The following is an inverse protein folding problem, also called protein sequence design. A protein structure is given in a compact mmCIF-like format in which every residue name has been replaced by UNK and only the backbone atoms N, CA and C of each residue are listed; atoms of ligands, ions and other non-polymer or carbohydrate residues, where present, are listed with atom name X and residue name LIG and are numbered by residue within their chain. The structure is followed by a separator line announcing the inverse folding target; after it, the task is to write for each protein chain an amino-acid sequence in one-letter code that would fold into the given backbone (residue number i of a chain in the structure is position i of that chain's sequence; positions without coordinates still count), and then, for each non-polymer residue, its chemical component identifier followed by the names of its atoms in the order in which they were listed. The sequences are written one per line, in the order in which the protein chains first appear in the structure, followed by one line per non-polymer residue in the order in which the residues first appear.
data_IF_017724051905
#
_entry.id   IF_017724051905
#
_cell.length_a   1.000
_cell.length_b   1.000
_cell.length_c   1.000
_cell.angle_alpha   90.00
_cell.angle_beta   90.00
_cell.angle_gamma   90.00
#
_symmetry.space_group_name_H-M   'P 1'
#
loop_
_entity.id
_entity.type
_entity.pdbx_description
1 polymer ?
#
# COMPACT_ATOMS: atom_id res chain seq x y z
N UNK A 1 -48.43 -27.72 -3.19
CA UNK A 1 -47.92 -26.24 -2.17
C UNK A 1 -46.43 -25.61 -3.02
N UNK A 2 -46.98 -24.35 -3.40
CA UNK A 2 -45.79 -23.67 -4.57
C UNK A 2 -44.76 -23.18 -3.50
N UNK A 3 -43.50 -23.26 -3.29
CA UNK A 3 -42.23 -23.06 -2.75
C UNK A 3 -42.34 -21.17 -4.06
N UNK A 4 -42.79 -20.17 -3.33
CA UNK A 4 -42.31 -19.28 -3.58
C UNK A 4 -40.76 -18.72 -3.03
N UNK A 5 -39.82 -18.19 -4.06
CA UNK A 5 -38.66 -18.12 -3.35
C UNK A 5 -39.18 -16.38 -2.53
N UNK A 6 -38.62 -16.30 -1.20
CA UNK A 6 -39.15 -15.14 -0.42
C UNK A 6 -37.51 -14.75 -0.78
N UNK A 7 -37.18 -14.27 -2.09
CA UNK A 7 -36.13 -14.05 -2.33
C UNK A 7 -35.55 -12.35 -3.45
N UNK A 8 -35.91 -11.51 -3.04
CA UNK A 8 -36.03 -10.49 -3.31
C UNK A 8 -36.35 -9.08 -1.76
N UNK A 9 -34.78 -9.03 -1.53
CA UNK A 9 -34.58 -7.66 -0.61
C UNK A 9 -35.29 -6.30 -1.16
N UNK A 10 -36.24 -5.75 -0.59
CA UNK A 10 -36.65 -4.39 -0.91
C UNK A 10 -36.31 -3.58 -0.67
N UNK A 11 -36.24 -1.94 -0.99
CA UNK A 11 -35.56 -1.23 -0.54
C UNK A 11 -35.71 -0.40 0.76
N UNK A 12 -37.36 -0.71 1.15
CA UNK A 12 -37.32 -0.33 2.44
C UNK A 12 -36.62 -1.76 3.56
N UNK A 13 -36.45 -2.46 3.00
CA UNK A 13 -35.91 -4.14 3.76
C UNK A 13 -34.53 -3.43 3.92
N UNK A 14 -34.13 -2.45 2.75
CA UNK A 14 -32.26 -2.69 2.63
C UNK A 14 -32.24 -1.80 3.90
N UNK A 15 -32.57 -0.56 4.14
CA UNK A 15 -33.03 0.48 5.16
C UNK A 15 -32.96 -0.43 6.68
N UNK A 16 -33.10 -1.21 6.81
CA UNK A 16 -33.66 -1.96 7.94
C UNK A 16 -32.23 -3.06 8.25
N UNK A 17 -31.52 -3.34 6.90
CA UNK A 17 -30.50 -4.33 7.26
C UNK A 17 -29.28 -3.52 8.54
N UNK A 18 -28.70 -4.20 8.71
CA UNK A 18 -28.01 -3.62 9.58
C UNK A 18 -26.51 -3.29 8.83
N UNK A 19 -25.70 -4.31 7.86
CA UNK A 19 -24.62 -4.12 7.25
C UNK A 19 -24.94 -2.92 5.79
N UNK A 20 -26.45 -2.40 6.03
CA UNK A 20 -26.44 -1.31 5.42
C UNK A 20 -26.69 0.26 5.60
N UNK A 21 -27.40 0.02 6.81
CA UNK A 21 -27.09 0.69 8.76
C UNK A 21 -25.43 1.09 8.59
N UNK A 22 -24.35 0.50 8.70
CA UNK A 22 -23.27 0.07 8.77
C UNK A 22 -22.30 0.85 7.51
N UNK A 23 -22.78 0.68 6.21
CA UNK A 23 -22.37 1.01 4.91
C UNK A 23 -22.17 2.29 5.03
N UNK A 24 -23.05 3.31 6.02
CA UNK A 24 -23.51 4.54 5.93
C UNK A 24 -22.27 5.18 7.38
N UNK A 25 -21.86 4.76 8.13
CA UNK A 25 -21.03 5.03 8.96
C UNK A 25 -19.67 4.90 8.42
N UNK A 26 -19.25 4.30 7.45
CA UNK A 26 -18.08 4.04 6.95
C UNK A 26 -17.42 5.42 6.03
N UNK A 27 -16.77 6.02 6.47
CA UNK A 27 -16.12 7.09 6.08
C UNK A 27 -14.97 6.78 5.34
N UNK A 28 -15.41 6.69 4.17
CA UNK A 28 -13.88 6.44 2.49
C UNK A 28 -12.88 6.99 2.84
N UNK A 29 -11.63 6.22 2.47
CA UNK A 29 -10.28 6.94 2.38
C UNK A 29 -10.24 7.54 1.55
N UNK A 30 -10.87 8.42 1.16
CA UNK A 30 -10.82 9.70 0.11
C UNK A 30 -11.94 10.43 0.61
N UNK A 31 -12.89 10.51 1.50
CA UNK A 31 -13.26 10.99 2.10
C UNK A 31 -12.55 11.78 3.23
N UNK A 32 -11.47 10.74 3.94
CA UNK A 32 -10.68 10.88 4.99
C UNK A 32 -9.55 12.10 4.46
N UNK A 33 -9.27 11.74 3.39
CA UNK A 33 -8.01 12.76 2.47
C UNK A 33 -8.66 13.70 2.35
N UNK A 34 -9.97 14.54 2.02
CA UNK A 34 -10.50 15.46 1.64
C UNK A 34 -10.77 16.12 2.41
N UNK A 35 -11.15 15.62 3.27
CA UNK A 35 -11.15 16.39 5.14
C UNK A 35 -10.18 16.48 6.12
N UNK A 36 -9.02 15.85 5.55
CA UNK A 36 -7.45 17.11 6.06
C UNK A 36 -6.78 17.65 5.11
N UNK A 37 -7.23 17.97 3.74
CA UNK A 37 -7.33 18.63 2.68
C UNK A 37 -5.98 18.30 1.98
N UNK A 38 -6.34 16.95 1.72
CA UNK A 38 -5.32 16.58 0.15
C UNK A 38 -5.69 17.13 -0.65
N UNK A 39 -4.62 17.40 -1.36
CA UNK A 39 -4.66 18.01 -3.09
C UNK A 39 -5.02 17.12 -4.41
N UNK A 40 -6.10 17.64 -5.01
CA UNK A 40 -6.66 16.88 -5.94
C UNK A 40 -5.64 15.77 -7.00
N UNK A 41 -4.37 15.85 -6.99
CA UNK A 41 -3.75 14.68 -7.23
C UNK A 41 -3.21 13.71 -6.20
N UNK A 42 -3.56 14.13 -4.67
CA UNK A 42 -3.02 12.82 -4.23
C UNK A 42 -4.63 12.39 -3.95
N UNK A 43 -6.26 13.15 -3.99
CA UNK A 43 -7.29 12.34 -3.82
C UNK A 43 -7.53 11.83 -5.58
N UNK A 44 -7.14 12.06 -6.64
CA UNK A 44 -7.15 11.12 -7.32
C UNK A 44 -6.61 9.59 -7.52
N UNK A 45 -5.10 9.52 -7.22
CA UNK A 45 -4.44 8.45 -6.56
C UNK A 45 -5.23 7.72 -5.39
N UNK A 46 -5.88 8.37 -4.92
CA UNK A 46 -6.31 7.66 -3.35
C UNK A 46 -7.92 6.88 -3.45
N UNK A 47 -8.39 7.39 -4.65
CA UNK A 47 -9.62 6.61 -4.89
C UNK A 47 -9.35 5.52 -6.02
N UNK A 48 -8.39 5.65 -6.18
CA UNK A 48 -7.99 3.77 -6.72
C UNK A 48 -8.23 2.64 -6.05
N UNK A 49 -9.05 1.52 -6.63
CA UNK A 49 -9.26 0.29 -5.87
C UNK A 49 -8.23 -0.66 -5.45
N UNK A 50 -7.43 -1.06 -4.99
CA UNK A 50 -6.26 -1.79 -4.46
C UNK A 50 -5.61 -1.68 -5.47
N UNK A 51 -5.69 -2.57 -6.83
CA UNK A 51 -4.82 -3.33 -7.49
C UNK A 51 -4.34 -2.20 -8.11
N UNK A 52 -5.14 -1.21 -9.22
CA UNK A 52 -4.61 -0.25 -9.86
C UNK A 52 -3.71 0.80 -8.81
N UNK A 53 -4.27 0.91 -7.69
CA UNK A 53 -3.68 2.10 -6.81
C UNK A 53 -2.26 1.33 -6.52
N UNK A 54 -1.81 -0.02 -6.60
CA UNK A 54 -0.50 -0.46 -5.82
C UNK A 54 0.03 -0.30 -7.62
N UNK A 55 -0.22 -0.92 -8.63
CA UNK A 55 0.57 -1.03 -9.88
C UNK A 55 0.40 0.69 -10.46
N UNK A 56 -0.15 1.37 -10.40
CA UNK A 56 0.07 3.16 -10.48
C UNK A 56 1.38 3.42 -9.86
N UNK A 57 1.31 3.15 -8.21
CA UNK A 57 2.68 3.46 -7.46
C UNK A 57 4.10 3.29 -7.97
N UNK A 58 3.83 1.75 -8.17
CA UNK A 58 4.69 1.03 -8.79
C UNK A 58 5.76 2.08 -9.72
N UNK A 59 5.01 1.90 -10.85
CA UNK A 59 4.92 3.09 -12.36
C UNK A 59 5.34 4.01 -11.91
N UNK A 60 4.75 4.84 -10.75
CA UNK A 60 5.56 6.49 -10.42
C UNK A 60 6.70 6.60 -9.75
N UNK A 61 7.13 5.14 -8.57
CA UNK A 61 8.54 5.71 -8.56
C UNK A 61 9.37 4.92 -9.29
N UNK A 62 9.24 3.67 -10.13
CA UNK A 62 9.81 3.56 -11.58
C UNK A 62 10.23 4.30 -12.11
N UNK A 63 9.57 5.43 -12.55
CA UNK A 63 9.72 7.03 -13.55
C UNK A 63 10.21 7.45 -12.19
N UNK A 64 10.39 8.30 -11.26
CA UNK A 64 10.09 9.42 -10.31
C UNK A 64 12.34 8.97 -9.96
N UNK A 65 12.39 7.52 -10.19
CA UNK A 65 13.90 6.93 -9.82
C UNK A 65 14.57 6.37 -11.22
N UNK A 66 13.85 6.19 -11.93
CA UNK A 66 14.54 5.78 -13.28
C UNK A 66 15.21 4.40 -12.67
N UNK A 67 14.04 4.01 -12.18
CA UNK A 67 14.42 2.70 -12.24
C UNK A 67 13.77 1.29 -13.48
N UNK A 68 14.70 0.51 -13.93
CA UNK A 68 14.72 -0.44 -14.91
C UNK A 68 13.33 -1.66 -15.01
N UNK A 69 13.16 -2.11 -15.77
CA UNK A 69 11.77 -2.94 -15.45
C UNK A 69 12.54 -4.03 -14.87
N UNK A 70 11.35 -5.26 -14.05
CA UNK A 70 11.98 -6.12 -13.48
C UNK A 70 12.18 -7.43 -14.47
N UNK A 71 13.43 -8.02 -14.08
CA UNK A 71 12.91 -9.66 -14.88
C UNK A 71 12.38 -10.55 -15.16
N UNK A 72 11.56 -10.56 -13.81
CA UNK A 72 10.87 -11.76 -13.47
C UNK A 72 9.39 -11.13 -12.61
N UNK A 73 8.60 -11.97 -12.06
CA UNK A 73 7.51 -11.56 -11.36
C UNK A 73 7.37 -11.25 -10.15
N UNK A 74 9.29 -11.47 -9.09
CA UNK A 74 9.66 -12.12 -7.94
C UNK A 74 10.00 -10.70 -7.32
N UNK A 75 10.34 -9.65 -8.39
CA UNK A 75 10.41 -8.01 -7.89
C UNK A 75 9.77 -7.19 -9.02
N UNK A 76 9.44 -5.79 -8.24
CA UNK A 76 8.87 -4.87 -9.42
C UNK A 76 9.84 -4.09 -9.97
N UNK A 77 11.30 -4.18 -9.91
CA UNK A 77 12.31 -3.12 -10.12
C UNK A 77 13.69 -3.50 -10.10
N UNK A 78 14.54 -2.92 -11.50
CA UNK A 78 16.22 -2.97 -11.05
C UNK A 78 16.88 -1.73 -11.00
N UNK A 79 17.78 -2.02 -10.28
CA UNK A 79 18.59 -0.55 -10.38
C UNK A 79 20.07 -0.54 -10.02
N UNK A 80 21.22 -0.74 -10.91
CA UNK A 80 22.61 -1.03 -11.00
C UNK A 80 22.36 -2.51 -10.42
N UNK A 81 21.55 -3.49 -11.32
CA UNK A 81 21.61 -5.43 -10.55
C UNK A 81 21.24 -5.35 -9.57
N UNK A 82 20.86 -4.24 -8.74
CA UNK A 82 20.24 -4.32 -7.59
C UNK A 82 18.59 -4.68 -7.63
N UNK A 83 17.98 -5.55 -7.38
CA UNK A 83 16.51 -6.19 -7.20
C UNK A 83 16.01 -5.53 -6.01
N UNK A 84 14.48 -4.57 -6.81
CA UNK A 84 13.69 -3.98 -5.58
C UNK A 84 12.34 -4.42 -5.86
N UNK A 85 11.71 -4.49 -4.25
CA UNK A 85 10.19 -4.54 -4.13
C UNK A 85 9.52 -2.98 -3.90
N UNK A 86 8.53 -2.66 -4.58
CA UNK A 86 7.80 -1.69 -3.99
C UNK A 86 6.42 -2.01 -3.59
N UNK A 87 6.58 -2.24 -2.11
CA UNK A 87 4.82 -2.51 -1.36
C UNK A 87 4.45 -0.55 -1.28
N UNK A 88 3.03 -0.54 -1.74
CA UNK A 88 2.58 1.08 -1.40
C UNK A 88 1.11 0.90 -0.43
N UNK A 89 1.28 1.85 0.22
CA UNK A 89 0.09 2.25 1.16
C UNK A 89 -0.40 3.56 1.11
N UNK A 90 -1.53 3.45 1.85
CA UNK A 90 -2.79 5.03 2.22
C UNK A 90 -3.31 4.24 3.25
N UNK A 91 -3.38 5.95 4.20
CA UNK A 91 -3.75 6.07 5.13
C UNK A 91 -5.75 5.08 5.29
N UNK A 92 -5.80 3.95 6.09
CA UNK A 92 -7.34 3.62 6.20
C UNK A 92 -8.30 4.36 6.75
N UNK A 93 -9.34 4.32 6.61
CA UNK A 93 -10.29 5.71 7.03
C UNK A 93 -10.03 5.41 8.84
N UNK A 94 -10.01 7.16 9.03
CA UNK A 94 -10.46 7.27 10.72
C UNK A 94 -9.37 6.99 11.51
N UNK A 95 -7.99 7.09 10.61
CA UNK A 95 -6.68 6.87 11.50
C UNK A 95 -5.76 7.25 10.45
N UNK A 96 -4.57 7.31 10.69
CA UNK A 96 -3.14 7.64 10.05
C UNK A 96 -2.05 6.39 9.85
N UNK A 97 -3.32 4.78 10.38
CA UNK A 97 -2.55 3.33 10.35
C UNK A 97 -2.81 3.52 9.08
N UNK A 98 -1.48 2.02 8.41
CA UNK A 98 -1.70 1.23 7.31
C UNK A 98 -0.72 0.78 6.95
N UNK A 99 -1.36 -0.18 6.38
CA UNK A 99 -0.15 -1.60 6.30
C UNK A 99 0.75 -1.91 4.94
N UNK A 100 1.84 -2.28 4.90
CA UNK A 100 2.43 -2.71 3.52
C UNK A 100 2.25 -4.20 3.77
N UNK A 101 1.57 -5.10 2.32
CA UNK A 101 0.93 -5.90 2.49
C UNK A 101 1.41 -7.03 1.33
N UNK A 102 1.61 -8.69 1.36
CA UNK A 102 2.26 -8.96 0.14
C UNK A 102 3.78 -9.20 -0.15
N UNK A 103 4.60 -9.10 1.15
CA UNK A 103 6.19 -9.40 1.10
C UNK A 103 6.31 -10.84 1.58
N UNK A 104 6.83 -11.11 -0.13
CA UNK A 104 7.22 -13.03 0.13
C UNK A 104 8.51 -12.75 0.34
N UNK A 105 8.85 -13.64 1.38
CA UNK A 105 10.42 -13.90 1.96
C UNK A 105 11.21 -14.42 0.63
N UNK A 106 10.54 -15.54 -0.31
CA UNK A 106 11.11 -16.40 -1.08
C UNK A 106 11.41 -15.88 -2.65
N UNK A 107 10.96 -14.67 -2.75
CA UNK A 107 11.08 -13.95 -3.87
C UNK A 107 12.40 -13.19 -4.14
N UNK A 108 12.70 -12.95 -5.13
CA UNK A 108 14.50 -12.68 -5.47
C UNK A 108 14.64 -11.10 -5.18
N UNK A 109 14.08 -10.40 -4.92
CA UNK A 109 14.60 -8.65 -4.32
C UNK A 109 15.64 -8.78 -3.35
N UNK A 110 16.32 -8.00 -3.13
CA UNK A 110 17.29 -7.59 -1.96
C UNK A 110 16.88 -6.40 -0.93
N UNK A 111 15.94 -5.54 -1.56
CA UNK A 111 16.22 -4.09 -1.18
C UNK A 111 14.49 -4.46 -1.38
N UNK A 112 13.75 -2.99 -0.63
CA UNK A 112 12.26 -2.69 0.01
C UNK A 112 12.01 -1.44 -0.41
N UNK A 113 10.91 -0.93 -1.29
CA UNK A 113 10.71 0.54 -1.22
C UNK A 113 9.24 0.62 -0.73
N UNK A 114 9.08 0.92 0.20
CA UNK A 114 8.10 1.34 1.02
C UNK A 114 7.35 2.85 0.97
N UNK A 115 6.28 2.95 -0.06
CA UNK A 115 6.10 4.19 -0.54
C UNK A 115 4.32 4.08 0.27
N UNK A 116 4.08 5.54 0.48
CA UNK A 116 3.08 6.16 1.32
C UNK A 116 3.04 7.09 0.45
N UNK A 117 1.13 7.24 0.61
CA UNK A 117 0.25 8.06 -0.16
C UNK A 117 -0.06 9.14 0.97
N UNK A 118 0.59 10.16 1.89
CA UNK A 118 0.17 11.10 3.12
C UNK A 118 -0.84 11.67 1.60
N UNK A 119 -1.63 12.73 2.80
CA UNK A 119 -2.40 13.70 2.46
C UNK A 119 -1.18 14.79 1.57
N UNK A 120 -0.03 15.34 1.89
CA UNK A 120 0.30 16.16 1.48
C UNK A 120 1.66 15.57 0.36
N UNK A 121 1.91 14.51 0.67
CA UNK A 121 3.45 13.95 -0.50
C UNK A 121 3.10 12.16 -0.13
N UNK A 122 4.00 11.97 -1.39
CA UNK A 122 3.98 10.61 -1.74
C UNK A 122 5.63 10.19 -1.05
N UNK A 123 5.73 10.09 0.37
CA UNK A 123 7.26 9.58 1.15
C UNK A 123 7.13 7.93 0.47
N UNK A 124 8.76 7.93 0.57
CA UNK A 124 9.24 6.50 0.24
C UNK A 124 9.96 6.44 1.35
N UNK A 125 10.13 5.30 1.62
CA UNK A 125 11.70 4.23 2.52
C UNK A 125 12.18 3.62 1.92
N UNK A 126 13.48 3.67 1.70
CA UNK A 126 13.73 2.15 1.65
C UNK A 126 14.78 1.14 2.96
N UNK A 127 14.37 -0.01 2.60
CA UNK A 127 15.01 -0.99 3.73
C UNK A 127 15.54 -1.85 3.07
N UNK A 128 16.54 -2.82 3.60
CA UNK A 128 17.08 -4.24 2.65
C UNK A 128 15.96 -5.71 3.21
N UNK A 129 16.40 -6.30 2.61
CA UNK A 129 15.26 -7.62 3.01
C UNK A 129 15.38 -8.25 4.20
N UNK A 130 16.61 -8.55 4.53
CA UNK A 130 16.92 -8.93 5.51
C UNK A 130 16.77 -8.62 6.62
N UNK A 131 17.05 -7.09 6.56
CA UNK A 131 16.86 -6.46 8.21
C UNK A 131 15.62 -5.78 8.24
N UNK A 132 14.74 -6.00 7.36
CA UNK A 132 13.21 -5.65 7.53
C UNK A 132 12.77 -6.76 7.72
N UNK A 133 12.53 -7.61 7.43
CA UNK A 133 11.97 -9.06 7.63
C UNK A 133 11.81 -9.21 8.78
N UNK A 134 12.35 -9.49 10.11
CA UNK A 134 12.58 -9.89 11.61
C UNK A 134 11.26 -9.19 11.83
N UNK A 135 10.69 -7.39 11.93
CA UNK A 135 9.44 -6.88 12.03
C UNK A 135 8.94 -7.35 11.19
N UNK A 136 8.09 -8.29 10.44
CA UNK A 136 7.31 -8.52 9.69
C UNK A 136 6.25 -9.72 10.21
N UNK A 137 4.86 -9.22 10.02
CA UNK A 137 4.02 -10.41 10.68
C UNK A 137 3.49 -11.37 9.44
N UNK A 138 3.58 -12.39 9.66
CA UNK A 138 2.68 -13.34 8.56
C UNK A 138 1.52 -13.54 8.37
N UNK A 139 1.04 -13.21 7.06
CA UNK A 139 -0.31 -13.06 6.58
C UNK A 139 -0.92 -14.16 6.07
N UNK A 140 -1.69 -15.11 6.90
CA UNK A 140 -2.13 -16.56 6.22
C UNK A 140 -1.59 -17.57 5.63
N UNK A 141 -1.57 -17.96 4.66
CA UNK A 141 -0.86 -19.11 4.09
C UNK A 141 0.28 -18.30 3.04
N UNK A 142 1.00 -17.03 2.91
CA UNK A 142 1.17 -16.49 1.86
C UNK A 142 1.57 -14.56 2.08
N UNK A 143 2.71 -14.45 1.82
CA UNK A 143 3.24 -13.63 2.28
C UNK A 143 3.29 -12.64 3.83
N UNK A 144 3.93 -11.48 4.05
CA UNK A 144 3.96 -11.00 5.12
C UNK A 144 3.28 -9.29 5.01
N UNK A 145 3.17 -9.12 6.54
CA UNK A 145 2.88 -7.15 6.01
C UNK A 145 3.51 -6.88 7.53
N UNK A 146 3.86 -5.47 7.41
CA UNK A 146 4.32 -4.52 8.38
C UNK A 146 3.41 -3.16 8.11
N UNK A 147 3.05 -2.65 9.55
CA UNK A 147 2.29 -1.94 10.21
C UNK A 147 3.18 -0.20 9.74
N UNK A 148 3.01 0.88 9.95
CA UNK A 148 3.24 1.98 9.83
C UNK A 148 4.44 2.37 10.99
N UNK A 149 3.92 1.94 11.87
CA UNK A 149 4.32 2.65 12.97
C UNK A 149 5.47 1.24 13.40
N UNK A 150 5.58 -0.05 13.21
CA UNK A 150 6.26 -1.07 13.01
C UNK A 150 7.56 -0.48 12.60
N UNK A 151 7.62 -0.13 10.99
CA UNK A 151 8.34 -0.44 10.40
C UNK A 151 9.09 1.15 10.42
N UNK A 152 8.55 2.09 11.08
CA UNK A 152 9.11 3.71 10.67
C UNK A 152 10.34 3.41 12.84
N UNK A 153 9.77 2.36 13.73
CA UNK A 153 10.62 2.49 14.92
C UNK A 153 11.43 1.18 15.01
N UNK A 154 11.38 0.39 13.63
CA UNK A 154 12.40 -0.75 13.68
C UNK A 154 13.91 -0.45 13.02
N UNK A 155 14.23 1.29 12.75
CA UNK A 155 15.36 1.37 12.72
C UNK A 155 15.97 0.97 11.32
N UNK A 156 15.23 0.02 10.67
CA UNK A 156 15.65 -0.54 9.64
C UNK A 156 15.30 -0.17 7.76
N UNK A 157 14.90 1.27 8.37
CA UNK A 157 14.56 1.89 7.02
C UNK A 157 15.00 2.81 7.11
N UNK A 158 15.46 3.85 5.97
CA UNK A 158 16.13 5.13 5.51
C UNK A 158 15.38 5.65 5.02
N UNK A 159 14.53 7.01 5.33
CA UNK A 159 13.73 8.33 4.29
C UNK A 159 14.46 8.37 2.91
N UNK A 160 14.15 8.59 1.86
CA UNK A 160 14.28 8.49 0.36
C UNK A 160 13.93 9.73 0.33
N UNK A 161 14.39 11.27 0.34
CA UNK A 161 13.81 12.61 0.01
C UNK A 161 14.34 12.74 -1.52
N UNK A 162 15.43 12.66 -2.04
CA UNK A 162 16.46 12.97 -3.20
C UNK A 162 16.97 11.18 -3.62
N UNK A 163 17.57 11.50 -5.20
CA UNK A 163 18.23 10.70 -5.93
C UNK A 163 19.28 9.73 -5.40
N UNK A 164 20.53 11.04 -4.45
CA UNK A 164 21.44 10.49 -3.60
C UNK A 164 21.11 10.16 -2.34
N UNK A 165 19.77 10.11 -1.74
CA UNK A 165 19.99 8.90 -0.39
C UNK A 165 19.47 7.87 -0.94
N UNK A 166 18.75 8.22 -2.18
CA UNK A 166 18.78 6.58 -2.75
C UNK A 166 19.35 5.65 -3.35
N UNK A 167 20.86 5.91 -3.74
CA UNK A 167 21.82 5.55 -4.17
C UNK A 167 22.72 5.53 -2.97
N UNK A 168 23.03 6.03 -1.85
CA UNK A 168 23.62 5.67 -0.62
C UNK A 168 22.79 4.72 0.06
N UNK A 169 21.64 4.40 0.18
CA UNK A 169 21.03 3.39 0.30
C UNK A 169 21.25 2.26 -0.09
N UNK A 170 21.47 1.87 -1.46
CA UNK A 170 21.85 1.11 -2.31
C UNK A 170 23.73 0.80 -2.05
N UNK A 171 24.47 1.69 -1.56
CA UNK A 171 25.74 1.25 -1.36
C UNK A 171 26.22 1.73 -2.57
N UNK A 172 26.21 2.77 -3.11
CA UNK A 172 26.56 3.59 -3.81
C UNK A 172 27.25 4.58 -3.83
#
# INVERSE_FOLDING_TARGET
IKFAPKNLISDEDLLELNEYKELGSTISSYDYYQKRGAKKQILDIVKLENRKFGSFCEKLIRERLSLEKPLNSQHDAIYFEKKIEIKSARYWAGGTNCKWQHLEPEYDYEYILFVLVDFKEIAVWGGKKDDVFPYLTKQGKQGYWVDKETLLSSGTVKKIQEEEDFKKFLGM
#
